data_IF_327561006446
#
_entry.id   IF_327561006446
#
_cell.length_a   1.000
_cell.length_b   1.000
_cell.length_c   1.000
_cell.angle_alpha   90.00
_cell.angle_beta   90.00
_cell.angle_gamma   90.00
#
_symmetry.space_group_name_H-M   'P 1'
#
loop_
_entity.id
_entity.type
_entity.pdbx_description
1 polymer ?
#
# COMPACT_ATOMS: atom_id res chain seq x y z
N UNK A 1 -36.23 -24.86 -54.73
CA UNK A 1 -34.94 -25.30 -55.19
C UNK A 1 -34.15 -24.72 -53.68
N UNK A 2 -33.40 -24.99 -52.69
CA UNK A 2 -32.97 -24.70 -51.24
C UNK A 2 -31.56 -25.04 -51.87
N UNK A 3 -30.64 -24.08 -51.95
CA UNK A 3 -29.39 -24.03 -52.35
C UNK A 3 -28.34 -24.28 -50.82
N UNK A 4 -28.19 -25.02 -50.68
CA UNK A 4 -27.75 -25.74 -49.16
C UNK A 4 -26.04 -25.50 -49.08
N UNK A 5 -25.41 -24.05 -48.97
CA UNK A 5 -24.28 -24.12 -48.96
C UNK A 5 -23.42 -24.61 -47.85
N UNK A 6 -22.57 -25.89 -48.37
CA UNK A 6 -22.07 -26.69 -47.64
C UNK A 6 -20.58 -25.90 -46.88
N UNK A 7 -20.31 -26.09 -45.69
CA UNK A 7 -19.59 -25.12 -45.01
C UNK A 7 -18.12 -25.64 -45.92
N UNK A 8 -17.03 -24.25 -45.87
CA UNK A 8 -16.11 -24.39 -46.68
C UNK A 8 -14.96 -25.01 -45.49
N UNK A 9 -13.99 -26.49 -46.11
CA UNK A 9 -13.50 -27.19 -45.19
C UNK A 9 -11.91 -26.89 -44.54
N UNK A 10 -11.71 -25.39 -45.46
CA UNK A 10 -10.70 -24.25 -44.86
C UNK A 10 -11.13 -23.11 -43.29
N UNK A 11 -12.83 -23.64 -42.75
CA UNK A 11 -13.09 -23.05 -41.50
C UNK A 11 -12.88 -24.15 -40.94
N UNK A 12 -13.33 -25.33 -40.94
CA UNK A 12 -12.84 -26.40 -40.50
C UNK A 12 -11.60 -27.04 -39.24
N UNK A 13 -10.48 -26.45 -40.11
CA UNK A 13 -9.05 -26.46 -39.72
C UNK A 13 -8.93 -25.59 -38.97
N UNK A 14 -9.49 -24.78 -39.49
CA UNK A 14 -8.70 -23.57 -38.46
C UNK A 14 -10.06 -23.23 -36.83
N UNK A 15 -11.23 -24.17 -36.60
CA UNK A 15 -11.93 -24.36 -36.12
C UNK A 15 -11.34 -24.95 -35.19
N UNK A 16 -10.92 -26.46 -35.50
CA UNK A 16 -9.82 -27.17 -34.82
C UNK A 16 -8.33 -26.94 -33.97
N UNK A 17 -7.89 -26.00 -34.94
CA UNK A 17 -6.53 -25.31 -34.05
C UNK A 17 -6.94 -24.55 -33.06
N UNK A 18 -7.67 -23.48 -33.01
CA UNK A 18 -8.14 -22.64 -32.08
C UNK A 18 -9.01 -23.48 -31.11
N UNK A 19 -9.90 -24.66 -31.04
CA UNK A 19 -10.16 -25.52 -30.07
C UNK A 19 -9.08 -26.53 -29.20
N UNK A 20 -8.02 -26.64 -30.20
CA UNK A 20 -6.34 -27.30 -29.77
C UNK A 20 -5.60 -26.37 -29.08
N UNK A 21 -5.83 -24.76 -29.36
CA UNK A 21 -4.68 -24.16 -28.37
C UNK A 21 -5.41 -23.54 -27.06
N UNK A 22 -7.48 -23.41 -27.20
CA UNK A 22 -7.69 -23.23 -26.05
C UNK A 22 -7.81 -24.62 -24.63
N UNK A 23 -7.80 -25.75 -25.17
CA UNK A 23 -7.90 -26.77 -24.67
C UNK A 23 -6.77 -27.45 -23.37
N UNK A 24 -5.69 -26.38 -23.37
CA UNK A 24 -4.11 -26.58 -22.61
C UNK A 24 -4.24 -26.06 -21.12
N UNK A 25 -4.72 -24.10 -20.68
CA UNK A 25 -4.34 -23.48 -19.96
C UNK A 25 -5.80 -23.75 -18.61
N UNK A 26 -4.74 -24.42 -17.49
CA UNK A 26 -6.27 -24.10 -16.50
C UNK A 26 -6.56 -22.86 -16.21
N UNK A 27 -7.66 -22.89 -15.95
CA UNK A 27 -8.30 -21.10 -14.96
C UNK A 27 -7.14 -20.81 -14.00
N UNK A 28 -6.73 -21.31 -13.28
CA UNK A 28 -5.84 -21.47 -12.16
C UNK A 28 -4.24 -20.56 -12.68
N UNK A 29 -3.88 -21.21 -14.26
CA UNK A 29 -2.65 -20.62 -15.10
C UNK A 29 -3.42 -19.33 -15.51
N UNK A 30 -4.26 -19.21 -16.00
CA UNK A 30 -4.98 -17.46 -16.08
C UNK A 30 -4.80 -16.69 -15.22
N UNK A 31 -5.55 -16.81 -14.13
CA UNK A 31 -5.31 -16.15 -13.47
C UNK A 31 -4.16 -16.01 -12.43
N UNK A 32 -2.73 -16.73 -12.47
CA UNK A 32 -1.32 -16.82 -12.24
C UNK A 32 -0.83 -15.77 -13.10
N UNK A 33 -1.24 -15.71 -14.57
CA UNK A 33 -0.70 -14.78 -15.54
C UNK A 33 -1.14 -13.40 -15.27
N UNK A 34 -2.50 -13.17 -15.29
CA UNK A 34 -2.86 -11.97 -14.88
C UNK A 34 -2.68 -11.58 -13.58
N UNK A 35 -2.55 -11.91 -12.30
CA UNK A 35 -2.00 -11.64 -11.38
C UNK A 35 -0.56 -10.91 -11.29
N UNK A 36 0.66 -11.72 -12.26
CA UNK A 36 1.91 -11.40 -12.60
C UNK A 36 1.99 -10.18 -13.15
N UNK A 37 0.87 -9.99 -14.36
CA UNK A 37 1.31 -8.97 -15.18
C UNK A 37 0.88 -7.56 -14.24
N UNK A 38 -0.59 -7.57 -13.62
CA UNK A 38 -0.32 -6.48 -12.23
C UNK A 38 0.65 -6.23 -11.59
N UNK A 39 1.32 -7.64 -10.99
CA UNK A 39 2.13 -6.95 -10.23
C UNK A 39 3.78 -6.16 -10.95
N UNK A 40 4.32 -6.92 -12.37
CA UNK A 40 4.69 -6.06 -13.39
C UNK A 40 4.66 -4.45 -13.78
N UNK A 41 3.31 -4.21 -13.91
CA UNK A 41 2.81 -3.08 -14.40
C UNK A 41 2.98 -2.34 -13.13
N UNK A 42 2.59 -2.76 -11.43
CA UNK A 42 3.20 -2.21 -10.87
C UNK A 42 3.97 -1.98 -10.23
N UNK A 43 4.93 -2.69 -10.41
CA UNK A 43 6.25 -2.33 -10.12
C UNK A 43 6.94 -1.63 -11.21
N UNK A 44 6.58 -1.38 -12.69
CA UNK A 44 6.96 -0.04 -13.35
C UNK A 44 6.02 0.96 -13.13
N UNK A 45 5.33 1.16 -12.28
CA UNK A 45 4.66 2.36 -11.90
C UNK A 45 5.61 2.96 -10.58
N UNK A 46 5.99 1.93 -9.85
CA UNK A 46 7.34 2.36 -8.06
C UNK A 46 8.42 2.77 -9.11
N UNK A 47 8.68 2.03 -9.78
CA UNK A 47 9.89 2.44 -10.34
C UNK A 47 10.19 4.07 -10.79
N UNK A 48 8.96 4.11 -11.36
CA UNK A 48 8.54 5.14 -11.84
C UNK A 48 8.50 6.74 -10.68
N UNK A 49 7.51 6.20 -9.81
CA UNK A 49 7.38 7.03 -8.72
C UNK A 49 8.46 7.30 -7.77
N UNK A 50 9.09 6.17 -7.17
CA UNK A 50 10.31 6.60 -6.93
C UNK A 50 11.34 6.93 -7.14
N UNK A 51 11.59 7.30 -8.59
CA UNK A 51 12.66 8.31 -9.10
C UNK A 51 12.30 9.27 -9.08
N UNK A 52 11.23 9.95 -8.64
CA UNK A 52 10.15 10.96 -9.04
C UNK A 52 10.93 11.63 -7.25
N UNK A 53 10.47 10.88 -6.52
CA UNK A 53 10.36 10.85 -4.70
C UNK A 53 12.51 11.05 -4.49
N UNK A 54 12.79 10.28 -5.39
CA UNK A 54 14.76 10.64 -5.19
C UNK A 54 15.22 11.63 -5.38
N UNK A 55 14.40 12.42 -6.92
CA UNK A 55 15.05 13.52 -7.15
C UNK A 55 14.62 14.98 -6.38
N UNK A 56 13.47 15.07 -5.65
CA UNK A 56 13.11 15.80 -4.40
C UNK A 56 13.69 15.47 -3.43
N UNK A 57 15.32 14.89 -3.45
CA UNK A 57 15.91 14.62 -1.69
C UNK A 57 14.56 13.80 -0.85
N UNK A 58 14.08 12.71 -0.58
CA UNK A 58 13.43 11.86 0.13
C UNK A 58 14.29 11.13 0.07
N UNK A 59 13.46 10.25 1.43
CA UNK A 59 14.75 9.03 1.68
C UNK A 59 13.50 8.19 1.85
N UNK A 60 13.43 7.44 1.10
CA UNK A 60 12.26 5.88 0.75
C UNK A 60 12.71 5.11 1.86
N UNK A 61 12.04 3.96 1.73
CA UNK A 61 12.25 2.77 2.33
C UNK A 61 10.70 2.03 1.81
N UNK A 62 11.33 0.73 1.81
CA UNK A 62 10.55 -0.43 0.68
C UNK A 62 9.53 -1.18 2.05
N UNK A 63 8.17 -1.10 1.78
CA UNK A 63 7.36 -1.63 2.97
C UNK A 63 6.60 -2.44 2.58
N UNK A 64 6.48 -3.71 3.32
CA UNK A 64 5.57 -4.92 2.67
C UNK A 64 4.02 -4.46 3.01
N UNK A 65 3.33 -5.51 2.94
CA UNK A 65 1.60 -5.15 3.24
C UNK A 65 1.47 -5.24 4.40
N UNK A 66 2.72 -6.09 5.63
CA UNK A 66 2.44 -5.93 6.72
C UNK A 66 2.59 -3.97 7.48
N UNK A 67 3.32 -3.62 6.62
CA UNK A 67 4.03 -1.79 7.30
C UNK A 67 5.21 -2.44 7.45
N UNK A 68 6.23 -3.71 7.41
CA UNK A 68 7.45 -3.57 7.72
C UNK A 68 8.32 -3.71 6.67
N UNK A 69 9.23 -2.73 6.77
CA UNK A 69 10.20 -2.42 6.60
C UNK A 69 11.78 -3.08 5.70
N UNK A 70 11.33 -4.09 6.05
CA UNK A 70 12.78 -5.56 5.96
C UNK A 70 12.78 -6.10 4.78
N UNK A 71 12.65 -5.18 3.39
CA UNK A 71 12.59 -6.04 2.67
C UNK A 71 13.49 -6.49 1.66
N UNK A 72 14.90 -5.90 1.80
CA UNK A 72 16.21 -6.16 1.45
C UNK A 72 16.58 -5.11 0.06
N UNK A 73 15.78 -4.17 -0.13
CA UNK A 73 15.72 -3.59 -0.80
C UNK A 73 16.03 -1.93 -0.50
N UNK A 74 17.00 -1.72 -0.98
CA UNK A 74 17.99 -0.42 -0.88
C UNK A 74 17.65 0.73 -2.02
N UNK A 75 16.86 1.86 -1.64
CA UNK A 75 16.95 2.78 -2.24
C UNK A 75 17.95 3.43 -2.77
N UNK A 76 19.15 3.83 -1.60
CA UNK A 76 20.31 4.48 -1.86
C UNK A 76 21.56 4.19 -3.23
N UNK A 77 20.93 2.72 -3.07
CA UNK A 77 21.66 1.61 -4.08
C UNK A 77 21.36 2.88 -5.81
N UNK A 78 22.37 2.51 -6.65
CA UNK A 78 22.11 3.01 -7.60
C UNK A 78 20.55 2.35 -8.88
N UNK A 79 20.22 3.05 -9.13
CA UNK A 79 19.04 3.32 -9.55
C UNK A 79 18.44 2.04 -10.24
N UNK A 80 19.54 1.29 -11.51
CA UNK A 80 19.72 -0.26 -11.98
C UNK A 80 19.28 -1.37 -11.07
N UNK A 81 20.09 -1.00 -9.82
CA UNK A 81 20.48 -1.98 -8.85
C UNK A 81 18.71 -2.31 -8.16
N UNK A 82 17.88 -1.15 -7.63
CA UNK A 82 16.84 -1.68 -6.80
C UNK A 82 15.64 -1.72 -8.47
N UNK A 83 16.02 -0.39 -9.18
CA UNK A 83 14.77 -1.30 -10.52
C UNK A 83 14.59 -2.80 -10.59
N UNK A 84 15.91 -3.82 -10.52
CA UNK A 84 15.91 -4.74 -10.88
C UNK A 84 15.61 -5.95 -9.52
N UNK A 85 15.53 -5.26 -8.68
CA UNK A 85 15.13 -5.64 -7.77
C UNK A 85 13.81 -5.46 -7.06
N UNK A 86 13.27 -4.47 -7.53
CA UNK A 86 11.92 -4.18 -7.65
C UNK A 86 11.11 -5.53 -8.91
N UNK A 87 11.52 -5.67 -9.95
CA UNK A 87 10.86 -6.32 -10.59
C UNK A 87 10.94 -7.31 -10.35
N UNK A 88 12.15 -8.22 -10.21
CA UNK A 88 12.38 -9.32 -9.18
C UNK A 88 11.46 -9.99 -8.29
N UNK A 89 11.10 -8.98 -7.34
CA UNK A 89 10.19 -8.77 -6.38
C UNK A 89 8.70 -9.12 -6.81
N UNK A 90 8.30 -8.15 -7.89
CA UNK A 90 7.17 -8.53 -9.01
C UNK A 90 6.91 -9.60 -9.50
N UNK A 91 7.81 -10.30 -10.11
CA UNK A 91 7.53 -11.13 -10.50
C UNK A 91 7.44 -12.62 -9.52
N UNK A 92 8.22 -12.53 -8.15
CA UNK A 92 7.56 -13.53 -7.50
C UNK A 92 6.38 -13.25 -6.85
N UNK A 93 5.41 -11.87 -7.07
CA UNK A 93 4.62 -11.79 -6.43
C UNK A 93 5.23 -11.36 -5.38
N UNK A 94 5.41 -10.64 -5.18
CA UNK A 94 5.60 -9.82 -3.41
C UNK A 94 4.90 -8.43 -4.03
N UNK A 95 4.00 -8.40 -2.99
CA UNK A 95 3.68 -6.82 -2.86
C UNK A 95 4.77 -5.67 -1.96
N UNK A 96 4.94 -4.82 -2.59
CA UNK A 96 5.68 -3.64 -2.04
C UNK A 96 5.16 -2.32 -2.26
N UNK A 97 5.21 -1.90 -1.46
CA UNK A 97 4.92 -0.53 -0.77
C UNK A 97 5.77 0.68 -0.62
N UNK A 98 6.27 1.76 -0.78
CA UNK A 98 6.71 2.96 -1.20
C UNK A 98 6.38 3.82 0.33
N UNK A 99 7.55 3.32 1.33
CA UNK A 99 7.39 4.36 3.22
C UNK A 99 8.68 5.31 2.76
N UNK A 100 7.96 6.56 2.84
CA UNK A 100 8.68 7.79 3.25
C UNK A 100 9.41 8.54 4.57
N UNK A 101 10.18 8.04 4.50
CA UNK A 101 11.25 8.94 6.35
C UNK A 101 10.44 10.29 6.41
N UNK A 102 10.13 10.33 7.45
CA UNK A 102 9.89 11.92 8.12
C UNK A 102 10.83 12.13 8.76
N UNK A 103 10.87 13.65 9.12
CA UNK A 103 11.94 14.17 9.97
C UNK A 103 12.91 14.68 9.29
N UNK A 104 13.88 14.88 10.08
CA UNK A 104 15.40 15.45 9.56
C UNK A 104 15.56 14.48 8.20
N UNK A 105 15.57 13.37 7.70
CA UNK A 105 15.82 12.53 6.75
C UNK A 105 15.77 13.27 5.48
N UNK A 106 14.27 13.40 5.28
CA UNK A 106 13.64 13.87 4.52
C UNK A 106 13.46 14.99 4.53
N UNK A 107 13.71 16.09 5.40
CA UNK A 107 13.12 17.31 5.39
C UNK A 107 11.76 17.96 5.47
N UNK A 108 11.01 16.54 5.79
CA UNK A 108 9.40 16.94 5.82
C UNK A 108 9.24 16.23 7.38
N UNK A 109 7.45 16.88 7.56
CA UNK A 109 6.59 16.51 8.35
C UNK A 109 5.60 15.92 7.22
N UNK A 110 4.88 15.47 7.71
CA UNK A 110 3.26 14.67 7.10
C UNK A 110 2.21 14.31 8.33
N UNK A 111 0.87 15.51 8.49
CA UNK A 111 -0.36 15.12 8.87
C UNK A 111 -1.21 14.15 8.36
N UNK A 112 -1.84 13.47 8.67
CA UNK A 112 -2.37 12.59 8.16
C UNK A 112 -3.87 12.46 9.32
N UNK A 113 -5.05 13.04 8.38
CA UNK A 113 -5.98 13.67 9.03
C UNK A 113 -7.80 12.79 8.62
N UNK A 114 -8.48 12.48 8.94
CA UNK A 114 -9.88 12.34 8.44
C UNK A 114 -10.38 13.81 8.18
N UNK A 115 -10.83 13.60 7.04
CA UNK A 115 -12.01 14.40 6.02
C UNK A 115 -12.99 14.87 6.94
N UNK A 116 -13.45 14.45 7.71
CA UNK A 116 -15.25 14.44 8.40
C UNK A 116 -14.82 14.57 9.74
N UNK A 117 -13.77 13.93 10.46
CA UNK A 117 -14.09 13.24 11.95
C UNK A 117 -12.78 14.84 12.64
N UNK A 118 -11.79 14.92 11.25
CA UNK A 118 -10.72 15.84 12.12
C UNK A 118 -10.74 17.37 12.28
N UNK A 119 -11.47 17.69 13.93
CA UNK A 119 -11.70 19.23 14.19
C UNK A 119 -10.36 19.62 14.13
N UNK A 120 -10.12 20.49 12.98
CA UNK A 120 -8.99 21.78 13.15
C UNK A 120 -9.23 22.83 14.29
N UNK A 121 -7.89 23.13 15.11
CA UNK A 121 -7.87 23.94 15.76
C UNK A 121 -8.09 25.61 14.90
N UNK A 122 -7.81 25.38 13.82
CA UNK A 122 -7.61 26.59 13.11
C UNK A 122 -8.98 26.69 11.91
N UNK A 123 -9.49 27.77 12.03
CA UNK A 123 -10.39 28.02 11.35
C UNK A 123 -10.32 28.99 9.58
N UNK A 124 -8.88 28.60 9.50
CA UNK A 124 -8.42 29.32 8.04
C UNK A 124 -8.31 27.82 7.72
N UNK A 125 -8.41 27.76 6.12
CA UNK A 125 -7.64 26.12 5.69
C UNK A 125 -6.33 26.66 5.25
N UNK A 126 -5.76 27.76 4.72
CA UNK A 126 -4.43 28.29 4.46
C UNK A 126 -3.79 27.77 5.76
N UNK A 127 -4.13 27.79 7.18
CA UNK A 127 -3.50 27.68 8.44
C UNK A 127 -3.02 26.27 8.74
N UNK A 128 -3.44 25.43 8.04
CA UNK A 128 -2.83 24.14 8.25
C UNK A 128 -3.00 23.34 7.16
N UNK A 129 -3.80 22.85 5.80
CA UNK A 129 -3.47 22.73 4.40
C UNK A 129 -2.46 22.60 3.77
N UNK A 130 -1.50 21.98 3.54
CA UNK A 130 -0.50 21.77 2.91
C UNK A 130 -0.98 21.80 0.99
N UNK A 131 -0.61 22.41 0.41
CA UNK A 131 -0.24 22.47 -1.14
C UNK A 131 -0.43 21.21 -1.62
N UNK A 132 0.99 20.12 -1.00
CA UNK A 132 1.05 18.70 -1.50
C UNK A 132 0.23 17.91 -0.22
N UNK A 133 -0.80 17.02 -1.09
CA UNK A 133 -1.49 16.53 -0.41
C UNK A 133 -2.01 14.99 -1.09
N UNK A 134 -1.99 13.77 -0.35
CA UNK A 134 -2.28 12.64 -0.46
C UNK A 134 -3.39 12.32 -0.14
N UNK A 135 -4.58 11.53 -0.79
CA UNK A 135 -5.55 11.05 -0.39
C UNK A 135 -5.00 9.52 0.04
N UNK A 136 -5.75 8.82 1.26
CA UNK A 136 -5.47 7.32 2.00
C UNK A 136 -6.78 6.62 2.20
N UNK A 137 -7.37 6.67 1.17
CA UNK A 137 -8.73 5.90 1.09
C UNK A 137 -9.85 6.99 0.99
N UNK A 138 -11.02 6.79 1.60
CA UNK A 138 -12.02 7.40 0.56
C UNK A 138 -11.98 8.90 2.35
N UNK A 139 -11.44 8.06 3.51
CA UNK A 139 -12.10 9.08 4.57
C UNK A 139 -10.77 9.74 4.84
N UNK A 140 -9.43 10.12 4.59
CA UNK A 140 -8.19 10.52 5.37
C UNK A 140 -7.36 11.22 3.79
N UNK A 141 -6.65 12.32 4.29
CA UNK A 141 -5.97 12.83 3.48
C UNK A 141 -4.28 13.13 4.68
N UNK A 142 -3.31 12.85 3.59
CA UNK A 142 -1.78 13.43 4.12
C UNK A 142 -1.66 14.33 3.46
N UNK A 143 -1.15 15.45 4.56
CA UNK A 143 -0.41 16.75 4.06
C UNK A 143 1.14 16.81 4.57
N UNK A 144 1.75 17.62 3.50
CA UNK A 144 3.36 17.01 3.69
C UNK A 144 3.81 18.39 3.77
N UNK A 145 4.68 18.49 4.73
CA UNK A 145 5.55 20.30 4.88
C UNK A 145 6.63 19.96 4.92
N UNK A 146 7.06 20.95 4.33
CA UNK A 146 8.89 21.47 4.44
C UNK A 146 8.93 21.54 5.67
N UNK A 147 9.81 21.06 6.70
CA UNK A 147 10.60 21.47 7.86
C UNK A 147 11.44 23.00 7.68
N UNK A 148 11.42 23.84 8.56
CA UNK A 148 12.40 24.77 8.46
C UNK A 148 13.41 24.49 9.18
N UNK A 149 14.60 25.26 8.41
CA UNK A 149 15.78 24.89 8.68
C UNK A 149 16.36 25.15 10.45
N UNK A 150 16.89 24.32 10.57
CA UNK A 150 17.07 24.05 12.40
C UNK A 150 15.85 23.93 13.30
N UNK A 151 14.83 23.73 12.39
CA UNK A 151 13.79 22.93 13.44
C UNK A 151 13.66 21.48 13.63
N UNK A 152 13.91 21.58 14.59
CA UNK A 152 13.41 19.59 15.36
C UNK A 152 12.28 19.19 15.72
N UNK A 153 11.78 18.37 14.25
CA UNK A 153 10.75 17.63 14.33
C UNK A 153 10.18 17.03 15.86
N UNK A 154 8.87 17.34 16.20
CA UNK A 154 8.80 16.06 17.49
C UNK A 154 9.21 14.20 16.78
N UNK A 155 8.78 13.04 17.54
CA UNK A 155 8.62 11.84 17.07
C UNK A 155 7.58 11.92 16.82
N UNK A 156 6.81 10.84 15.78
CA UNK A 156 5.54 10.86 15.68
C UNK A 156 4.63 10.16 16.44
N UNK A 157 3.39 10.58 16.43
CA UNK A 157 2.61 10.97 17.48
C UNK A 157 1.06 10.99 16.94
N UNK A 158 0.01 10.51 17.99
CA UNK A 158 -1.47 10.49 17.69
C UNK A 158 -1.80 11.70 18.33
N UNK A 159 -2.45 12.73 17.68
CA UNK A 159 -3.34 14.07 18.53
C UNK A 159 -5.12 13.45 18.53
N UNK A 160 -5.34 12.36 20.03
CA UNK A 160 -6.39 11.96 19.71
C UNK A 160 -7.68 13.35 19.90
N UNK A 161 -7.76 14.12 20.40
CA UNK A 161 -8.53 15.18 20.83
C UNK A 161 -8.85 15.47 19.25
N UNK A 162 -8.02 15.27 18.29
CA UNK A 162 -8.35 15.98 16.66
C UNK A 162 -8.83 14.59 15.73
N UNK A 163 -8.36 13.87 16.29
CA UNK A 163 -8.16 12.67 15.60
C UNK A 163 -6.80 12.69 14.08
N UNK A 164 -5.67 13.31 14.94
CA UNK A 164 -4.80 13.92 13.83
C UNK A 164 -3.41 12.90 14.08
N UNK A 165 -2.95 11.83 13.02
CA UNK A 165 -1.64 11.30 13.38
C UNK A 165 -0.81 12.37 12.45
N UNK A 166 0.85 12.30 13.72
CA UNK A 166 1.84 13.23 13.23
C UNK A 166 2.99 12.57 12.80
N UNK A 167 3.41 12.77 11.64
CA UNK A 167 4.61 11.79 11.40
C UNK A 167 5.66 12.51 11.35
N UNK A 168 6.72 13.05 12.36
CA UNK A 168 7.40 13.77 12.66
C UNK A 168 8.99 12.59 12.30
N UNK A 169 9.74 13.28 13.39
CA UNK A 169 11.00 12.73 13.50
C UNK A 169 11.53 10.84 13.71
N UNK A 170 11.71 10.35 12.73
CA UNK A 170 11.84 8.75 12.61
C UNK A 170 10.72 8.50 11.98
N UNK A 171 9.44 9.02 11.71
CA UNK A 171 8.08 8.69 11.13
C UNK A 171 8.55 7.92 9.53
N UNK A 172 7.39 7.09 9.55
CA UNK A 172 7.69 6.68 7.99
C UNK A 172 6.19 6.59 7.34
N UNK A 173 5.66 7.30 6.55
CA UNK A 173 4.38 6.99 5.91
C UNK A 173 4.14 6.59 4.43
N UNK A 174 3.67 5.62 4.20
CA UNK A 174 3.35 5.04 2.85
C UNK A 174 2.72 6.54 1.45
N UNK A 175 3.25 6.58 0.66
CA UNK A 175 3.48 7.46 -0.51
C UNK A 175 2.68 7.09 -1.48
N UNK A 176 1.92 7.61 -2.13
CA UNK A 176 1.25 6.85 -3.58
C UNK A 176 2.36 6.40 -4.75
N UNK A 177 2.41 5.65 -5.47
CA UNK A 177 1.48 4.81 -5.42
C UNK A 177 0.96 3.58 -4.43
N UNK A 178 1.17 3.57 -3.61
CA UNK A 178 1.17 2.56 -2.44
C UNK A 178 0.01 1.98 -1.96
N UNK A 179 -0.22 1.40 -1.62
CA UNK A 179 -1.57 0.55 -1.26
C UNK A 179 -2.15 0.57 -0.01
N UNK A 180 -2.82 1.01 0.80
CA UNK A 180 -3.44 0.86 2.37
C UNK A 180 -3.61 -0.46 2.66
N UNK A 181 -2.62 -0.85 3.79
CA UNK A 181 -2.93 -2.24 4.02
C UNK A 181 -4.30 -2.30 4.81
N UNK A 182 -5.31 -1.82 5.29
CA UNK A 182 -6.60 -2.09 6.06
C UNK A 182 -7.51 -1.79 4.79
N UNK A 183 -7.39 -0.71 4.26
CA UNK A 183 -8.44 -0.71 3.44
C UNK A 183 -8.27 -1.08 1.94
N UNK A 184 -7.34 -1.64 1.86
CA UNK A 184 -6.97 -2.40 0.31
C UNK A 184 -7.27 -1.08 -0.83
N UNK A 185 -6.74 -0.06 -0.53
CA UNK A 185 -7.32 1.15 -1.19
C UNK A 185 -6.02 1.55 -1.65
N UNK A 186 -6.10 1.84 -3.04
CA UNK A 186 -4.52 2.75 -3.27
C UNK A 186 -4.40 4.12 -3.02
N UNK A 187 -3.65 5.00 -2.51
CA UNK A 187 -2.99 5.79 -2.04
C UNK A 187 -2.95 6.66 -3.38
N UNK A 188 -3.25 7.90 -3.93
CA UNK A 188 -3.29 8.33 -4.96
C UNK A 188 -2.96 10.06 -4.60
N UNK A 189 -1.90 10.59 -5.04
CA UNK A 189 -2.13 12.50 -5.13
C UNK A 189 -3.25 13.13 -5.74
N UNK A 190 -3.65 13.96 -4.54
CA UNK A 190 -4.84 15.10 -4.85
C UNK A 190 -3.78 16.19 -5.68
N UNK A 191 -2.57 16.60 -5.25
CA UNK A 191 -2.33 17.11 -5.52
C UNK A 191 -0.49 16.99 -4.93
N UNK A 192 0.00 16.99 -6.65
CA UNK A 192 1.65 15.63 -6.41
C UNK A 192 2.74 16.33 -6.08
N UNK A 193 3.50 16.12 -5.34
CA UNK A 193 4.70 17.27 -4.99
C UNK A 193 5.43 18.06 -6.41
N UNK A 194 5.46 17.12 -7.04
CA UNK A 194 6.06 17.76 -8.63
C UNK A 194 5.18 19.01 -9.33
N UNK A 195 3.76 18.60 -9.21
CA UNK A 195 2.61 19.90 -9.24
C UNK A 195 2.76 21.17 -8.09
N UNK A 196 2.90 20.83 -6.95
CA UNK A 196 2.43 21.83 -6.19
C UNK A 196 3.50 21.38 -4.70
N UNK A 197 4.69 22.01 -4.53
CA UNK A 197 6.15 21.50 -3.95
C UNK A 197 5.21 21.63 -2.26
N UNK A 198 5.25 20.63 -1.12
CA UNK A 198 5.04 20.83 0.25
C UNK A 198 5.15 21.88 0.66
N UNK A 199 4.25 22.67 0.95
CA UNK A 199 4.21 23.93 1.66
C UNK A 199 5.07 24.14 2.77
N UNK A 200 5.48 25.47 3.57
CA UNK A 200 6.29 25.58 4.51
C UNK A 200 5.51 25.30 5.74
N UNK A 201 5.80 24.57 7.03
CA UNK A 201 4.88 24.42 8.32
C UNK A 201 4.53 26.20 8.72
N UNK A 202 3.79 26.65 8.67
CA UNK A 202 3.35 27.52 9.56
C UNK A 202 3.74 27.72 10.64
N UNK A 203 3.69 29.30 11.30
CA UNK A 203 4.31 29.28 12.62
C UNK A 203 3.27 28.75 13.55
N UNK A 204 1.93 28.87 13.49
CA UNK A 204 0.79 28.91 14.18
C UNK A 204 0.85 26.85 14.42
N UNK A 205 1.20 26.53 12.80
CA UNK A 205 0.98 25.21 13.18
C UNK A 205 1.86 24.34 13.73
N UNK A 206 2.74 24.97 13.56
CA UNK A 206 4.17 24.41 14.32
C UNK A 206 4.31 24.94 16.28
N UNK A 207 3.84 25.57 16.40
CA UNK A 207 3.62 26.26 17.21
C UNK A 207 2.57 24.96 17.99
N UNK A 208 1.43 25.32 17.64
CA UNK A 208 0.65 23.83 18.01
C UNK A 208 1.01 22.57 18.09
N UNK A 209 1.85 22.17 17.42
CA UNK A 209 2.06 20.94 17.11
C UNK A 209 3.15 20.85 18.05
N UNK A 210 4.00 21.65 18.54
CA UNK A 210 4.92 21.45 19.49
C UNK A 210 4.72 21.64 21.53
N UNK A 211 3.48 22.39 21.39
CA UNK A 211 2.76 22.70 22.51
C UNK A 211 2.10 21.24 22.82
N UNK A 212 1.63 20.75 21.97
CA UNK A 212 0.58 19.22 21.68
C UNK A 212 1.31 18.04 21.53
N UNK A 213 2.82 18.06 20.98
CA UNK A 213 3.49 17.01 21.12
C UNK A 213 3.65 16.49 22.62
N UNK A 214 3.83 15.32 22.84
CA UNK A 214 4.18 14.52 24.00
C UNK A 214 5.40 15.13 24.57
N UNK A 215 5.51 15.98 25.47
CA UNK A 215 6.50 15.96 26.66
C UNK A 215 6.92 14.54 26.44
N UNK A 216 8.20 14.62 25.85
CA UNK A 216 8.55 13.02 26.30
C UNK A 216 9.74 13.48 27.38
N UNK A 217 8.84 13.04 28.56
CA UNK A 217 10.11 13.64 30.01
C UNK A 217 11.41 12.94 29.12
N UNK A 218 12.18 14.27 29.12
CA UNK A 218 13.40 13.48 29.27
C UNK A 218 13.80 12.52 30.22
N UNK A 219 13.40 10.91 29.78
CA UNK A 219 13.57 10.03 30.26
C UNK A 219 15.19 9.95 30.76
N UNK A 220 15.79 9.83 31.57
CA UNK A 220 16.52 10.33 32.16
C UNK A 220 17.46 9.17 30.86
N UNK A 221 18.19 9.04 30.19
CA UNK A 221 19.14 8.65 29.26
C UNK A 221 18.61 6.82 29.32
N UNK A 222 17.60 6.20 29.48
CA UNK A 222 17.52 5.00 29.35
C UNK A 222 18.24 4.54 28.97
N UNK A 223 19.62 4.16 29.04
CA UNK A 223 20.57 3.20 28.24
C UNK A 223 19.87 2.19 28.14
N UNK A 224 20.01 1.52 26.73
CA UNK A 224 19.59 0.57 25.87
C UNK A 224 19.75 -0.63 27.41
N UNK A 225 18.68 -1.08 28.21
CA UNK A 225 18.60 -1.79 28.84
C UNK A 225 19.68 -2.73 29.11
N UNK A 226 21.07 -2.56 29.89
CA UNK A 226 22.44 -2.72 29.60
C UNK A 226 22.35 -4.61 30.01
N UNK A 227 21.91 -5.07 29.11
CA UNK A 227 21.79 -6.60 28.39
C UNK A 227 23.25 -6.79 27.87
N UNK A 228 23.45 -8.19 28.51
CA UNK A 228 25.03 -8.64 28.28
C UNK A 228 24.61 -8.54 26.49
N UNK A 229 25.67 -8.66 25.88
CA UNK A 229 25.60 -9.24 24.70
C UNK A 229 25.14 -10.55 24.12
N UNK A 230 24.90 -10.78 23.35
CA UNK A 230 24.29 -12.22 22.58
C UNK A 230 25.39 -12.85 22.88
N UNK A 231 27.03 -12.35 22.48
CA UNK A 231 28.29 -13.01 22.51
C UNK A 231 28.70 -13.99 23.55
N UNK A 232 28.32 -12.92 24.64
CA UNK A 232 28.60 -13.24 26.22
C UNK A 232 27.32 -14.03 26.60
N UNK A 233 26.41 -13.90 26.39
CA UNK A 233 25.32 -14.83 26.79
C UNK A 233 25.90 -16.49 26.02
N UNK A 234 26.13 -16.10 24.85
CA UNK A 234 25.71 -17.50 24.08
C UNK A 234 27.22 -18.25 24.41
N UNK A 235 28.67 -17.73 24.95
CA UNK A 235 29.73 -17.86 25.39
C UNK A 235 29.15 -18.97 27.14
N UNK A 236 28.25 -18.40 27.63
CA UNK A 236 27.43 -19.04 29.00
C UNK A 236 26.97 -20.16 28.82
N UNK A 237 25.98 -19.93 27.54
CA UNK A 237 24.74 -21.41 27.80
C UNK A 237 25.35 -22.22 26.84
N UNK A 238 26.41 -21.98 26.21
CA UNK A 238 27.35 -23.09 25.21
C UNK A 238 27.45 -24.37 26.06
N UNK A 239 27.44 -24.41 27.73
CA UNK A 239 27.53 -25.00 28.31
C UNK A 239 26.78 -26.14 29.10
N UNK A 240 25.75 -25.58 28.11
CA UNK A 240 24.48 -26.19 29.03
C UNK A 240 23.52 -26.72 27.79
N UNK A 241 23.57 -27.89 27.55
CA UNK A 241 22.88 -28.25 25.95
C UNK A 241 21.20 -27.97 26.06
N UNK A 242 20.74 -28.29 27.24
CA UNK A 242 19.15 -28.19 28.01
C UNK A 242 18.53 -27.01 27.69
N UNK A 243 19.52 -26.02 27.70
CA UNK A 243 18.78 -24.57 27.53
C UNK A 243 18.97 -24.37 25.62
N UNK A 244 19.71 -24.72 25.34
CA UNK A 244 19.64 -24.14 23.85
C UNK A 244 18.53 -25.30 23.18
N UNK A 245 18.24 -26.55 23.73
CA UNK A 245 17.25 -27.27 23.38
C UNK A 245 15.59 -26.66 23.72
N UNK A 246 15.32 -25.69 24.95
CA UNK A 246 14.58 -24.65 25.22
C UNK A 246 14.08 -23.52 24.45
N UNK A 247 15.47 -23.38 23.96
CA UNK A 247 15.67 -21.77 22.78
C UNK A 247 14.90 -21.99 21.57
N UNK A 248 14.95 -23.08 21.61
CA UNK A 248 14.80 -23.59 19.89
C UNK A 248 13.63 -24.55 20.08
N UNK A 249 12.54 -24.76 21.41
CA UNK A 249 11.01 -25.33 21.49
C UNK A 249 10.13 -24.20 21.46
N UNK A 250 9.07 -24.64 20.41
CA UNK A 250 8.02 -23.83 19.99
C UNK A 250 6.70 -23.93 21.60
N UNK A 251 6.53 -22.42 21.33
CA UNK A 251 5.64 -22.48 22.79
C UNK A 251 4.39 -21.78 22.19
N UNK A 252 3.10 -21.97 22.60
CA UNK A 252 1.77 -21.42 22.80
C UNK A 252 1.59 -20.12 22.76
N UNK A 253 2.40 -19.14 23.37
CA UNK A 253 2.62 -17.85 23.49
C UNK A 253 4.07 -17.64 23.89
N UNK A 254 3.95 -16.40 23.67
CA UNK A 254 5.56 -15.47 24.40
C UNK A 254 5.79 -15.88 25.67
N UNK A 255 4.93 -15.58 26.27
CA UNK A 255 4.52 -15.69 27.92
C UNK A 255 5.22 -17.35 28.28
N UNK A 256 4.57 -18.50 27.51
CA UNK A 256 4.93 -19.20 28.16
C UNK A 256 6.25 -19.81 27.16
N UNK A 257 6.69 -19.64 26.60
CA UNK A 257 7.99 -19.51 25.73
C UNK A 257 8.89 -19.19 26.78
N UNK A 258 8.89 -17.60 27.69
CA UNK A 258 9.88 -17.36 28.54
C UNK A 258 9.95 -18.25 29.84
N UNK A 259 8.75 -18.32 29.99
CA UNK A 259 8.53 -19.16 31.76
C UNK A 259 9.36 -20.70 31.47
N UNK A 260 9.10 -20.94 30.42
CA UNK A 260 9.99 -22.23 29.71
C UNK A 260 11.30 -22.32 30.04
N UNK A 261 11.92 -21.33 29.58
CA UNK A 261 12.99 -20.85 28.79
C UNK A 261 13.81 -20.71 30.69
N UNK A 262 13.20 -19.74 31.33
CA UNK A 262 13.69 -19.72 33.01
C UNK A 262 14.04 -20.83 33.76
N UNK A 263 12.57 -21.66 33.67
CA UNK A 263 12.47 -23.05 34.17
C UNK A 263 13.71 -23.95 33.91
N UNK A 264 13.83 -23.85 32.27
CA UNK A 264 15.11 -25.06 32.25
C UNK A 264 16.43 -24.49 32.47
N UNK A 265 16.51 -22.90 32.70
CA UNK A 265 17.66 -22.33 33.16
C UNK A 265 18.39 -22.34 34.52
N UNK A 266 16.99 -22.27 35.32
CA UNK A 266 16.96 -22.38 36.42
C UNK A 266 17.51 -23.91 36.81
N UNK A 267 16.74 -24.87 36.32
CA UNK A 267 17.26 -26.03 36.46
C UNK A 267 18.60 -26.57 35.81
N UNK A 268 19.44 -25.84 34.96
CA UNK A 268 20.36 -26.15 34.59
C UNK A 268 21.60 -25.27 35.29
N UNK A 269 21.13 -24.40 36.62
CA UNK A 269 22.09 -23.64 37.70
C UNK A 269 22.32 -22.15 37.26
N UNK A 270 21.76 -22.21 35.92
CA UNK A 270 22.15 -20.43 35.79
C UNK A 270 20.79 -19.53 36.50
N UNK A 271 21.72 -19.44 37.76
CA UNK A 271 21.12 -18.43 38.32
C UNK A 271 21.24 -16.43 38.39
N UNK A 272 22.20 -16.36 37.37
CA UNK A 272 22.57 -14.90 36.90
C UNK A 272 21.51 -14.05 36.17
N UNK A 273 21.02 -12.84 37.02
CA UNK A 273 19.36 -12.19 36.54
C UNK A 273 20.37 -11.79 35.47
N UNK A 274 21.64 -11.08 35.31
CA UNK A 274 22.04 -10.48 33.63
C UNK A 274 21.97 -11.35 32.62
N UNK A 275 22.46 -12.94 32.51
CA UNK A 275 22.74 -13.47 32.03
C UNK A 275 21.09 -14.17 31.49
N UNK A 276 19.85 -14.39 32.54
CA UNK A 276 18.64 -14.79 31.92
C UNK A 276 18.12 -13.95 31.44
N UNK A 277 18.26 -12.13 32.33
CA UNK A 277 17.77 -11.27 31.22
C UNK A 277 18.43 -10.99 29.70
N UNK A 278 19.26 -11.57 29.85
CA UNK A 278 19.88 -11.12 28.20
C UNK A 278 19.24 -12.59 27.25
N UNK A 279 19.15 -13.48 28.09
CA UNK A 279 18.85 -14.89 27.07
C UNK A 279 17.56 -14.95 26.92
N UNK A 280 16.22 -13.80 27.79
CA UNK A 280 14.97 -13.65 27.50
C UNK A 280 14.99 -12.37 26.19
N UNK A 281 15.60 -11.61 26.31
CA UNK A 281 15.98 -10.60 25.93
C UNK A 281 16.26 -10.95 23.95
N UNK A 282 17.31 -11.61 23.83
CA UNK A 282 17.62 -12.42 22.78
C UNK A 282 16.99 -14.05 22.15
N UNK A 283 16.20 -14.28 22.82
CA UNK A 283 15.20 -15.42 22.75
C UNK A 283 14.84 -15.43 21.14
N UNK A 284 14.76 -16.17 20.23
CA UNK A 284 15.16 -16.08 18.99
C UNK A 284 13.25 -16.30 18.49
N UNK A 285 12.51 -17.04 19.13
CA UNK A 285 11.14 -17.21 19.37
C UNK A 285 10.44 -16.32 19.85
N UNK A 286 11.28 -15.39 21.07
CA UNK A 286 10.68 -14.37 21.97
C UNK A 286 10.42 -12.91 20.93
N UNK A 287 9.34 -12.16 21.37
CA UNK A 287 8.62 -11.13 21.27
C UNK A 287 9.18 -9.92 21.91
N UNK A 288 10.58 -9.86 22.52
CA UNK A 288 11.21 -8.76 23.27
C UNK A 288 12.15 -8.26 22.61
N UNK A 289 12.43 -7.83 21.68
CA UNK A 289 13.38 -7.37 20.46
C UNK A 289 12.35 -6.34 19.99
N UNK A 290 11.08 -7.14 19.74
CA UNK A 290 10.09 -6.22 18.82
C UNK A 290 9.21 -5.24 19.38
N UNK A 291 8.86 -5.54 20.86
CA UNK A 291 8.15 -5.04 21.75
C UNK A 291 9.35 -4.35 23.36
N UNK A 292 9.59 -3.76 23.02
CA UNK A 292 10.31 -2.71 24.32
C UNK A 292 9.96 -2.38 25.59
N UNK A 293 8.56 -2.91 25.32
CA UNK A 293 7.50 -1.66 26.25
C UNK A 293 7.60 -2.86 27.25
N UNK A 294 8.04 -4.56 26.90
CA UNK A 294 7.90 -5.72 27.77
C UNK A 294 9.21 -5.82 28.92
N UNK A 295 10.19 -4.88 28.41
CA UNK A 295 11.06 -5.23 29.25
C UNK A 295 11.20 -5.27 31.06
N UNK A 296 10.15 -4.35 31.36
CA UNK A 296 9.92 -4.53 32.55
C UNK A 296 9.36 -5.68 33.10
N UNK A 297 8.19 -6.60 32.30
CA UNK A 297 7.51 -7.25 32.42
C UNK A 297 8.79 -8.64 32.59
N UNK A 298 9.72 -8.81 31.46
CA UNK A 298 11.22 -9.47 31.98
C UNK A 298 12.10 -9.43 32.94
N UNK A 299 12.37 -8.07 33.77
CA UNK A 299 12.39 -8.24 34.82
C UNK A 299 11.73 -8.60 35.33
N UNK A 300 10.41 -8.51 35.86
CA UNK A 300 9.23 -9.28 36.83
C UNK A 300 9.70 -10.85 36.78
N UNK A 301 9.25 -11.26 35.87
CA UNK A 301 9.63 -12.73 35.41
C UNK A 301 11.07 -13.07 35.86
N UNK A 302 12.24 -12.47 35.49
CA UNK A 302 13.19 -13.08 36.06
C UNK A 302 13.58 -12.69 37.52
N UNK A 303 13.35 -11.76 38.20
CA UNK A 303 13.12 -11.60 39.45
C UNK A 303 11.93 -12.60 40.42
N UNK A 304 10.71 -13.24 39.95
CA UNK A 304 10.09 -14.14 40.11
C UNK A 304 10.67 -15.46 39.83
N UNK A 305 10.94 -15.77 39.23
CA UNK A 305 12.31 -17.17 39.03
C UNK A 305 13.48 -16.96 40.05
N UNK A 306 14.13 -15.84 40.39
CA UNK A 306 15.51 -15.84 41.62
C UNK A 306 14.64 -16.22 42.99
N UNK A 307 13.76 -16.33 43.13
CA UNK A 307 12.81 -16.49 44.27
C UNK A 307 12.94 -14.89 45.60
N UNK A 308 13.35 -14.08 44.72
CA UNK A 308 13.69 -12.49 45.56
C UNK A 308 11.87 -11.72 45.66
N UNK A 309 12.09 -12.39 46.94
CA UNK A 309 10.55 -11.43 47.56
C UNK A 309 10.52 -9.78 46.96
N UNK A 310 9.56 -9.15 46.85
CA UNK A 310 9.85 -7.59 46.89
C UNK A 310 10.26 -7.23 48.30
N UNK A 311 11.01 -6.66 48.10
CA UNK A 311 11.69 -5.78 49.99
C UNK A 311 10.66 -4.60 49.19
N UNK A 312 9.45 -4.81 50.18
CA UNK A 312 8.62 -3.75 50.60
C UNK A 312 9.18 -2.21 50.87
N UNK A 313 9.04 -1.13 49.50
CA UNK A 313 10.00 -0.01 49.47
C UNK A 313 8.57 1.06 50.84
N UNK A 314 9.04 1.37 52.03
CA UNK A 314 8.38 1.94 52.81
C UNK A 314 8.05 3.48 53.04
N UNK A 315 7.30 3.61 51.50
CA UNK A 315 6.53 4.85 51.39
C UNK A 315 5.28 5.23 50.36
N UNK A 316 4.46 4.19 51.03
CA UNK A 316 3.01 4.97 50.75
C UNK A 316 1.75 4.01 51.60
N UNK A 317 1.57 5.06 52.47
CA UNK A 317 0.55 4.81 53.50
C UNK A 317 -1.14 5.22 52.74
N UNK A 318 -2.23 4.74 53.04
CA UNK A 318 -2.85 4.73 52.36
C UNK A 318 -3.79 5.98 52.79
N UNK A 319 -4.50 6.77 51.81
CA UNK A 319 -5.49 8.15 52.04
C UNK A 319 -6.59 6.91 51.93
N UNK A 320 -7.28 7.49 53.09
CA UNK A 320 -8.96 6.69 53.27
C UNK A 320 -9.87 7.83 52.46
N UNK A 321 -11.10 6.84 51.78
CA UNK A 321 -12.05 7.06 51.54
C UNK A 321 -12.95 8.60 52.56
N UNK A 322 -13.69 9.14 51.84
CA UNK A 322 -14.49 9.92 52.56
C UNK A 322 -15.82 10.41 52.08
N UNK A 323 -16.70 9.67 51.99
CA UNK A 323 -17.82 9.67 51.53
C UNK A 323 -18.56 10.91 52.24
N UNK A 324 -19.04 12.02 51.41
CA UNK A 324 -20.57 12.98 52.05
C UNK A 324 -20.75 13.66 50.63
N UNK A 325 -22.58 13.79 50.98
CA UNK A 325 -22.88 14.63 49.70
C UNK A 325 -23.75 16.19 50.03
N UNK A 326 -24.51 16.12 48.55
CA UNK A 326 -25.49 17.52 48.95
C UNK A 326 -25.67 18.08 47.66
N UNK A 327 -26.62 18.03 46.57
CA UNK A 327 -27.70 18.86 47.07
C UNK A 327 -27.50 20.07 46.13
N UNK A 328 -28.07 20.85 45.07
CA UNK A 328 -29.34 20.72 44.82
C UNK A 328 -29.55 21.40 43.02
N UNK A 329 -30.93 21.38 42.73
CA UNK A 329 -31.68 22.38 41.70
C UNK A 329 -30.54 23.44 40.97
N UNK A 330 -31.35 23.70 39.62
CA UNK A 330 -31.04 24.94 38.74
C UNK A 330 -31.42 24.43 37.54
N UNK A 331 -32.74 25.21 36.97
CA UNK A 331 -33.60 24.95 35.84
C UNK A 331 -32.51 25.55 34.58
N UNK A 332 -33.24 24.84 33.55
CA UNK A 332 -33.44 25.57 31.77
C UNK A 332 -34.17 26.53 31.96
N UNK A 333 -34.60 27.40 30.57
CA UNK A 333 -34.12 27.05 29.28
C UNK A 333 -33.17 28.18 28.57
N UNK A 334 -32.50 28.10 27.03
CA UNK A 334 -33.75 28.37 26.25
C UNK A 334 -33.31 27.51 24.81
N UNK A 335 -34.02 27.64 23.92
CA UNK A 335 -33.83 27.71 22.73
C UNK A 335 -33.26 28.42 21.58
N UNK A 336 -32.51 28.07 20.82
CA UNK A 336 -32.26 28.91 19.19
C UNK A 336 -31.70 27.87 18.61
N UNK A 337 -32.68 27.83 17.29
CA UNK A 337 -32.77 27.63 16.36
C UNK A 337 -31.96 28.74 15.77
N UNK A 338 -31.15 28.38 14.52
CA UNK A 338 -30.93 29.75 14.09
C UNK A 338 -29.94 29.08 12.73
N UNK A 339 -30.23 29.26 11.09
CA UNK A 339 -30.24 28.19 10.08
C UNK A 339 -29.58 27.85 9.28
N UNK A 340 -29.70 26.19 8.57
CA UNK A 340 -28.66 26.38 7.08
C UNK A 340 -28.70 27.55 6.56
N UNK A 341 -27.27 27.35 6.02
CA UNK A 341 -27.48 28.29 4.13
C UNK A 341 -25.98 27.66 3.76
N UNK A 342 -26.43 26.42 3.13
CA UNK A 342 -26.52 26.62 1.64
C UNK A 342 -26.75 25.65 0.61
N UNK A 343 -27.58 25.86 -0.06
CA UNK A 343 -28.45 24.82 -1.41
C UNK A 343 -26.94 25.28 -2.83
N UNK A 344 -26.57 23.67 -3.01
CA UNK A 344 -26.56 23.53 -4.16
C UNK A 344 -25.66 24.74 -4.87
N UNK A 345 -24.41 24.28 -5.62
CA UNK A 345 -24.12 24.23 -7.22
C UNK A 345 -22.99 23.51 -7.98
N UNK A 346 -23.29 23.02 -8.98
CA UNK A 346 -22.42 21.56 -9.44
C UNK A 346 -20.89 21.89 -10.34
N UNK A 347 -20.30 20.92 -9.79
CA UNK A 347 -19.01 20.68 -10.78
C UNK A 347 -19.03 19.45 -11.41
N UNK A 348 -19.06 18.80 -12.61
CA UNK A 348 -19.22 18.13 -13.46
C UNK A 348 -17.47 18.67 -13.67
N UNK A 349 -16.70 17.18 -13.37
CA UNK A 349 -15.64 17.77 -13.75
C UNK A 349 -15.05 15.97 -14.53
N UNK A 350 -14.80 16.25 -15.58
CA UNK A 350 -14.41 15.21 -16.63
C UNK A 350 -13.63 14.57 -16.34
N UNK A 351 -13.76 13.20 -16.44
CA UNK A 351 -12.65 12.14 -16.27
C UNK A 351 -11.93 12.01 -17.35
N UNK A 352 -11.24 12.28 -17.68
CA UNK A 352 -10.24 11.80 -19.06
C UNK A 352 -8.81 11.53 -18.52
N UNK A 353 -9.65 9.80 -18.60
CA UNK A 353 -7.89 8.51 -18.53
C UNK A 353 -7.45 8.62 -20.24
N UNK A 354 -5.97 8.77 -20.07
CA UNK A 354 -5.71 8.87 -21.34
C UNK A 354 -5.20 7.56 -22.23
N UNK A 355 -6.33 7.44 -22.75
CA UNK A 355 -6.28 6.41 -23.95
C UNK A 355 -5.29 6.72 -25.01
N UNK A 356 -5.26 5.40 -26.42
CA UNK A 356 -4.05 5.59 -27.11
C UNK A 356 -3.93 6.64 -28.02
N UNK A 357 -2.22 7.10 -28.13
CA UNK A 357 -1.89 7.37 -29.25
C UNK A 357 -2.30 8.26 -30.45
N UNK A 358 -2.12 9.12 -30.88
CA UNK A 358 -2.08 10.22 -32.13
C UNK A 358 -0.77 10.45 -32.76
N UNK A 359 -0.30 10.52 -33.83
CA UNK A 359 0.94 10.69 -34.71
C UNK A 359 1.08 12.26 -33.72
N UNK A 360 2.42 12.14 -34.41
CA UNK A 360 2.76 13.96 -34.22
C UNK A 360 3.07 14.00 -35.80
N UNK A 361 2.31 15.35 -36.19
CA UNK A 361 2.13 16.16 -37.23
C UNK A 361 3.59 17.00 -37.69
N UNK A 362 4.76 16.35 -38.66
CA UNK A 362 5.94 17.31 -39.25
C UNK A 362 5.61 18.52 -39.32
N UNK A 363 6.59 19.49 -38.19
CA UNK A 363 7.15 20.67 -38.68
C UNK A 363 8.24 20.90 -39.06
N UNK A 364 8.62 21.21 -40.19
CA UNK A 364 10.18 21.78 -40.93
C UNK A 364 10.55 22.75 -40.07
N UNK A 365 11.46 22.47 -39.81
CA UNK A 365 12.67 24.00 -39.88
C UNK A 365 12.58 25.46 -39.40
N UNK A 366 13.38 25.91 -38.38
CA UNK A 366 14.30 27.08 -38.46
C UNK A 366 15.78 27.36 -37.70
N UNK A 367 16.43 27.81 -38.32
CA UNK A 367 17.64 27.17 -37.52
C UNK A 367 18.52 27.82 -36.14
N UNK A 368 19.31 27.10 -35.98
CA UNK A 368 20.51 27.95 -34.80
C UNK A 368 21.68 27.48 -34.79
N UNK A 369 23.09 27.92 -35.38
CA UNK A 369 24.17 27.68 -35.60
C UNK A 369 25.31 27.05 -34.26
N UNK A 370 25.72 26.34 -34.66
CA UNK A 370 26.40 25.54 -33.29
C UNK A 370 28.30 26.67 -33.75
N UNK A 371 28.80 27.03 -32.60
CA UNK A 371 30.16 27.11 -32.37
C UNK A 371 31.06 25.71 -32.45
N UNK A 372 32.32 25.38 -32.69
CA UNK A 372 33.00 24.67 -32.94
C UNK A 372 33.55 23.99 -32.36
N UNK A 373 33.85 22.23 -32.26
CA UNK A 373 34.42 21.01 -32.57
C UNK A 373 35.89 21.55 -31.09
N UNK A 374 35.27 20.90 -30.34
CA UNK A 374 36.83 19.96 -29.29
C UNK A 374 36.79 18.26 -29.19
N UNK A 375 38.24 18.18 -29.53
CA UNK A 375 38.65 17.08 -29.83
C UNK A 375 37.49 16.08 -29.37
N UNK A 376 37.24 14.51 -30.10
CA UNK A 376 36.36 13.29 -29.72
C UNK A 376 37.52 12.49 -29.66
N UNK A 377 37.75 12.54 -27.97
CA UNK A 377 38.33 11.04 -27.89
C UNK A 377 37.95 9.71 -28.59
N UNK A 378 38.07 8.79 -28.55
CA UNK A 378 37.67 7.55 -29.75
C UNK A 378 37.01 6.65 -28.37
N UNK A 379 35.85 6.80 -28.66
CA UNK A 379 34.52 6.03 -27.63
C UNK A 379 34.74 4.16 -28.01
N UNK A 380 35.73 3.57 -28.72
CA UNK A 380 36.25 2.10 -28.47
C UNK A 380 37.17 1.27 -27.79
N UNK A 381 35.93 1.30 -26.55
CA UNK A 381 36.34 0.44 -25.33
C UNK A 381 35.09 -0.40 -25.42
N UNK A 382 35.04 -1.94 -26.01
CA UNK A 382 33.94 -2.56 -25.64
C UNK A 382 34.23 -3.00 -24.00
N UNK A 383 32.91 -2.15 -23.66
CA UNK A 383 32.35 -2.75 -22.02
C UNK A 383 31.90 -4.67 -22.04
N UNK A 384 32.92 -5.57 -21.69
CA UNK A 384 32.74 -7.03 -21.72
C UNK A 384 32.19 -6.79 -20.50
N UNK A 385 30.87 -6.54 -20.37
CA UNK A 385 29.90 -6.97 -19.46
C UNK A 385 29.89 -9.04 -19.61
N UNK A 386 30.04 -9.18 -18.02
CA UNK A 386 29.86 -10.26 -17.73
C UNK A 386 29.12 -11.31 -18.84
N UNK A 387 28.97 -12.22 -19.79
CA UNK A 387 28.51 -13.08 -20.65
C UNK A 387 27.62 -13.85 -19.83
N UNK A 388 27.99 -14.11 -18.51
CA UNK A 388 26.68 -14.97 -17.47
C UNK A 388 25.93 -14.36 -16.68
N UNK A 389 25.74 -12.92 -16.73
CA UNK A 389 24.73 -11.95 -16.26
C UNK A 389 23.28 -12.30 -17.81
N UNK A 390 23.75 -12.36 -19.43
CA UNK A 390 22.90 -12.43 -19.84
C UNK A 390 21.86 -13.64 -20.42
N UNK A 391 22.64 -14.92 -20.16
CA UNK A 391 22.32 -16.21 -20.18
C UNK A 391 21.14 -16.52 -18.83
N UNK A 392 21.18 -15.81 -17.86
CA UNK A 392 19.79 -15.86 -17.08
C UNK A 392 18.48 -15.08 -17.31
N UNK A 393 18.85 -14.24 -18.02
CA UNK A 393 17.55 -13.31 -18.19
C UNK A 393 16.69 -14.37 -19.68
N UNK A 394 17.25 -15.24 -20.45
CA UNK A 394 16.60 -15.96 -21.37
C UNK A 394 15.79 -16.54 -21.53
N UNK A 395 15.50 -17.50 -20.14
CA UNK A 395 14.18 -18.89 -20.22
C UNK A 395 13.38 -17.37 -19.81
N UNK A 396 13.45 -16.14 -18.63
CA UNK A 396 12.59 -15.35 -18.43
C UNK A 396 12.06 -14.68 -19.75
N UNK A 397 13.12 -13.86 -19.55
CA UNK A 397 12.13 -13.22 -21.69
C UNK A 397 11.37 -14.03 -22.10
N UNK A 398 11.72 -15.50 -22.49
CA UNK A 398 11.05 -16.60 -23.51
C UNK A 398 9.99 -17.06 -22.89
N UNK A 399 10.03 -17.09 -21.26
CA UNK A 399 8.70 -17.66 -20.71
C UNK A 399 7.51 -16.02 -20.80
N UNK A 400 8.22 -14.57 -20.70
CA UNK A 400 7.30 -13.70 -20.83
C UNK A 400 7.12 -13.62 -22.25
N UNK A 401 7.81 -13.87 -23.08
CA UNK A 401 7.19 -13.45 -24.27
C UNK A 401 6.59 -14.92 -24.96
N UNK A 402 6.50 -16.19 -24.64
CA UNK A 402 5.67 -17.04 -24.40
C UNK A 402 4.43 -16.85 -24.09
N UNK A 403 3.96 -16.36 -22.69
CA UNK A 403 3.03 -16.03 -21.96
C UNK A 403 2.20 -14.61 -22.74
N UNK A 404 3.06 -13.53 -23.26
CA UNK A 404 2.57 -12.68 -24.11
C UNK A 404 2.34 -12.93 -24.98
N UNK A 405 2.87 -14.33 -25.63
CA UNK A 405 2.12 -14.82 -26.57
C UNK A 405 1.10 -15.38 -27.08
N UNK A 406 0.41 -16.10 -26.00
CA UNK A 406 -0.75 -16.69 -25.29
C UNK A 406 -1.90 -15.51 -25.00
N UNK A 407 -1.03 -14.67 -24.98
CA UNK A 407 -2.05 -13.25 -24.53
C UNK A 407 -2.54 -12.87 -25.78
N UNK A 408 -1.71 -12.35 -26.84
CA UNK A 408 -1.69 -12.22 -28.60
C UNK A 408 -3.17 -13.03 -28.63
N UNK A 409 -2.58 -14.14 -28.48
CA UNK A 409 -3.43 -15.50 -29.35
C UNK A 409 -5.21 -15.07 -28.93
N UNK A 410 -4.63 -14.73 -27.66
CA UNK A 410 -6.26 -14.66 -26.85
C UNK A 410 -7.13 -13.24 -27.11
N UNK A 411 -6.35 -12.26 -27.11
CA UNK A 411 -6.77 -11.13 -28.01
C UNK A 411 -7.68 -11.59 -29.78
N UNK A 412 -6.77 -11.77 -29.89
CA UNK A 412 -7.51 -12.57 -31.55
C UNK A 412 -8.51 -12.83 -31.24
N UNK A 413 -9.01 -14.16 -30.53
CA UNK A 413 -10.03 -14.90 -30.03
C UNK A 413 -11.34 -13.80 -29.47
N UNK A 414 -10.82 -12.80 -28.57
CA UNK A 414 -11.52 -12.36 -28.12
C UNK A 414 -12.07 -10.94 -29.24
N UNK A 415 -11.45 -10.46 -30.00
CA UNK A 415 -11.79 -9.54 -31.30
C UNK A 415 -13.04 -10.77 -32.46
N UNK A 416 -12.54 -11.77 -32.61
CA UNK A 416 -13.15 -12.73 -33.41
C UNK A 416 -14.88 -13.17 -32.62
N UNK A 417 -14.82 -13.55 -31.46
CA UNK A 417 -15.98 -13.52 -30.64
C UNK A 417 -16.27 -12.61 -30.58
N UNK A 418 -16.38 -11.12 -30.52
CA UNK A 418 -17.11 -10.28 -30.55
C UNK A 418 -17.46 -9.63 -31.71
N UNK A 419 -16.55 -10.16 -32.98
CA UNK A 419 -17.39 -9.62 -33.79
C UNK A 419 -18.63 -10.70 -34.60
N UNK A 420 -18.36 -11.66 -34.25
CA UNK A 420 -19.36 -13.12 -34.41
C UNK A 420 -20.90 -12.87 -33.19
N UNK A 421 -20.52 -12.16 -32.03
CA UNK A 421 -21.34 -11.69 -31.48
C UNK A 421 -22.68 -10.92 -32.02
N UNK A 422 -21.51 -9.63 -32.50
CA UNK A 422 -22.30 -9.05 -33.03
C UNK A 422 -22.86 -8.90 -34.43
N UNK A 423 -22.46 -9.89 -35.49
CA UNK A 423 -22.81 -10.60 -36.14
C UNK A 423 -24.21 -11.21 -35.70
N UNK A 424 -24.45 -12.54 -34.51
CA UNK A 424 -25.63 -12.94 -34.09
C UNK A 424 -26.29 -11.61 -33.99
N UNK A 425 -26.64 -10.68 -32.89
CA UNK A 425 -27.34 -9.77 -32.63
C UNK A 425 -28.20 -8.84 -33.77
N UNK A 426 -27.02 -8.36 -34.97
CA UNK A 426 -27.70 -8.03 -36.04
C UNK A 426 -28.68 -8.61 -36.97
N UNK A 427 -28.68 -10.13 -36.38
CA UNK A 427 -29.38 -11.42 -37.23
C UNK A 427 -30.41 -11.39 -36.07
N UNK A 428 -30.29 -11.33 -35.01
CA UNK A 428 -31.89 -11.28 -33.41
C UNK A 428 -32.50 -10.21 -33.90
N UNK A 429 -31.98 -8.73 -34.14
CA UNK A 429 -32.86 -7.58 -34.12
C UNK A 429 -32.97 -7.87 -35.90
N UNK A 430 -32.39 -8.26 -37.08
CA UNK A 430 -33.40 -7.99 -38.11
C UNK A 430 -34.58 -9.33 -38.03
N UNK A 431 -34.56 -9.94 -37.27
CA UNK A 431 -35.69 -11.26 -37.20
C UNK A 431 -36.84 -10.90 -36.54
N UNK A 432 -36.41 -10.11 -35.51
CA UNK A 432 -37.40 -9.50 -34.54
C UNK A 432 -37.95 -7.80 -35.25
N UNK A 433 -37.72 -7.77 -35.96
CA UNK A 433 -37.77 -6.87 -36.87
C UNK A 433 -39.40 -7.14 -37.81
N UNK A 434 -38.31 -8.51 -38.43
CA UNK A 434 -39.63 -8.78 -39.33
C UNK A 434 -40.27 -9.63 -38.75
N UNK A 435 -40.65 -10.05 -37.50
CA UNK A 435 -41.87 -10.38 -37.00
C UNK A 435 -42.71 -9.14 -36.42
N UNK A 436 -42.09 -8.29 -36.15
CA UNK A 436 -43.07 -6.65 -35.90
C UNK A 436 -43.91 -6.70 -36.67
N UNK A 437 -43.25 -6.72 -38.37
CA UNK A 437 -43.29 -6.02 -38.99
C UNK A 437 -44.80 -7.00 -39.70
N UNK A 438 -44.48 -8.49 -39.54
CA UNK A 438 -45.54 -9.47 -39.68
C UNK A 438 -46.69 -9.32 -38.96
N UNK A 439 -46.89 -8.80 -37.63
CA UNK A 439 -48.02 -8.34 -36.12
C UNK A 439 -48.11 -7.19 -36.81
N UNK A 440 -48.00 -6.02 -37.73
CA UNK A 440 -48.10 -4.96 -37.92
C UNK A 440 -49.04 -5.11 -39.03
N UNK A 441 -48.76 -5.69 -39.79
CA UNK A 441 -49.75 -6.30 -41.46
C UNK A 441 -50.88 -7.02 -40.43
N UNK A 442 -50.77 -8.33 -39.89
CA UNK A 442 -51.95 -8.99 -39.25
C UNK A 442 -52.59 -8.00 -38.34
N UNK A 443 -52.23 -6.44 -37.51
CA UNK A 443 -52.83 -6.06 -37.19
C UNK A 443 -53.66 -4.65 -37.70
N UNK A 444 -53.40 -4.72 -38.94
CA UNK A 444 -53.76 -3.94 -40.51
C UNK A 444 -55.31 -4.16 -40.32
N UNK A 445 -56.02 -2.70 -40.05
CA UNK A 445 -57.44 -3.31 -40.10
C UNK A 445 -58.57 -3.17 -41.46
N UNK A 446 -57.39 -3.14 -42.46
CA UNK A 446 -58.06 -3.69 -43.76
C UNK A 446 -59.10 -4.79 -44.06
N UNK A 447 -58.72 -5.88 -42.97
CA UNK A 447 -59.54 -6.80 -43.63
C UNK A 447 -60.73 -6.80 -42.87
N UNK A 448 -60.87 -6.04 -41.45
CA UNK A 448 -62.22 -5.95 -40.17
C UNK A 448 -63.44 -5.71 -41.06
N UNK A 449 -63.60 -5.07 -42.55
CA UNK A 449 -64.69 -4.43 -43.22
C UNK A 449 -65.19 -5.17 -43.41
N UNK A 450 -64.85 -6.70 -43.89
CA UNK A 450 -65.29 -7.87 -44.66
C UNK A 450 -66.56 -8.90 -43.35
N UNK A 451 -65.92 -8.90 -42.36
CA UNK A 451 -66.03 -9.94 -41.08
C UNK A 451 -67.48 -9.53 -40.73
N UNK A 452 -67.81 -8.54 -40.34
CA UNK A 452 -69.08 -7.79 -39.63
C UNK A 452 -70.35 -7.93 -40.42
N UNK A 453 -70.42 -7.96 -42.32
CA UNK A 453 -71.38 -8.34 -43.12
C UNK A 453 -72.34 -9.77 -42.83
N UNK A 454 -71.47 -10.65 -42.62
CA UNK A 454 -71.52 -12.11 -42.47
C UNK A 454 -72.24 -12.48 -41.46
N UNK A 455 -72.17 -11.96 -39.91
CA UNK A 455 -73.05 -12.18 -38.99
C UNK A 455 -74.41 -10.95 -38.81
N UNK A 456 -74.70 -10.41 -39.72
CA UNK A 456 -75.91 -9.52 -39.68
C UNK A 456 -77.13 -10.06 -40.84
N UNK A 457 -77.61 -11.58 -40.93
CA UNK A 457 -78.13 -12.47 -41.76
C UNK A 457 -78.63 -13.39 -41.51
N UNK A 458 -78.11 -13.85 -40.44
CA UNK A 458 -79.18 -15.14 -39.77
C UNK A 458 -80.08 -14.53 -38.40
#
# INVERSE_FOLDING_TARGET
MTSSKLPNANDKEKEIDIRRISAGIREEEVCRILNLKKNLDYSDVLIKYTSKYLRLGWDLVAVNYQGEAHLGLDFKQPAALWHHKLTEMGLEGVHVNIGLRTGSLSGLLVLEVHRQESLFPFNQPGDWCSDCVAEVGLEREQHYYLLPEGWQPPSSFFLNSFQIMVFGEGGVVLTPPSVEPRAQTNLRWLRAPWESSPSRLSQILGNFLRKNAPTIPEAPVASEPTVAAWAEIYQIITSYPVVFQALLAPAASPESYYQNLLEVAGAAGLEDPQVLLGLLWHAPLGDARNNPQRWQSLKNLVRLASGRAPASDPSQAPEGSSLSPGADTGERPDDLEFPDPFASLPHDLSSDWPGPETEPQRRRAAGRQLPPEAASEPWTAPVRLPQDSLLVDRHRYEAMIYELGKLGAWQEIYAHEHQENKALKKKVDANLTKELNLLRQLSSPKDKKGWYRRWRKD
#
